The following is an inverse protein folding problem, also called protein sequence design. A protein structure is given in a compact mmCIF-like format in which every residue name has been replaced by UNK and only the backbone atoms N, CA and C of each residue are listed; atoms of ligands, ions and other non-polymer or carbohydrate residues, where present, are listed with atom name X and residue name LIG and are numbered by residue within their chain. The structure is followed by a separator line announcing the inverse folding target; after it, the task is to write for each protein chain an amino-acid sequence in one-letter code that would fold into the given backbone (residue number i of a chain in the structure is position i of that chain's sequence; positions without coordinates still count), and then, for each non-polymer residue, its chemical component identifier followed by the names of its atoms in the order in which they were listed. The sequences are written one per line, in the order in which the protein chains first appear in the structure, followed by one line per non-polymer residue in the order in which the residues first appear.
data_IF_056682059683
#
_entry.id   IF_056682059683
#
_cell.length_a   1.000
_cell.length_b   1.000
_cell.length_c   1.000
_cell.angle_alpha   90.00
_cell.angle_beta   90.00
_cell.angle_gamma   90.00
#
_symmetry.space_group_name_H-M   'P 1'
#
loop_
_entity.id
_entity.type
_entity.pdbx_description
1 polymer ?
#
# COMPACT_ATOMS: atom_id res chain seq x y z
N UNK A 1 11.86 -16.69 -4.29
CA UNK A 1 11.91 -15.83 -5.43
C UNK A 1 12.86 -14.63 -4.72
N UNK A 2 13.27 -13.99 -5.61
CA UNK A 2 14.05 -12.66 -4.42
C UNK A 2 12.73 -11.24 -4.53
N UNK A 3 12.53 -11.11 -3.36
CA UNK A 3 12.04 -9.55 -2.69
C UNK A 3 12.18 -8.66 -3.80
N UNK A 4 12.69 -8.42 -4.23
CA UNK A 4 12.65 -7.41 -5.52
C UNK A 4 11.54 -6.49 -5.91
N UNK A 5 10.04 -6.69 -5.28
CA UNK A 5 8.76 -6.19 -5.64
C UNK A 5 7.57 -5.43 -5.01
N UNK A 6 8.41 -5.32 -3.65
CA UNK A 6 7.57 -4.55 -2.84
C UNK A 6 8.81 -3.58 -2.42
N UNK A 7 7.89 -2.34 -1.82
CA UNK A 7 8.81 -1.38 -1.24
C UNK A 7 8.29 -0.34 -0.34
N UNK A 8 8.08 -0.20 0.96
CA UNK A 8 7.81 1.30 1.61
C UNK A 8 8.82 1.76 2.32
N UNK A 9 8.14 3.27 2.34
CA UNK A 9 9.21 4.53 2.52
C UNK A 9 8.76 5.40 3.41
N UNK A 10 8.91 6.29 4.00
CA UNK A 10 8.83 7.59 4.44
C UNK A 10 8.10 8.34 3.27
N UNK A 11 7.16 9.23 3.04
CA UNK A 11 6.76 9.67 1.68
C UNK A 11 8.18 10.90 1.28
N UNK A 12 8.80 11.54 2.30
CA UNK A 12 9.63 12.39 2.33
C UNK A 12 10.93 11.93 1.56
N UNK A 13 10.89 10.52 2.03
CA UNK A 13 12.02 9.69 1.35
C UNK A 13 12.02 9.15 -0.38
N UNK A 14 10.48 8.49 -0.01
CA UNK A 14 10.01 8.46 -1.75
C UNK A 14 10.06 9.54 -2.54
N UNK A 15 9.68 10.76 -2.17
CA UNK A 15 9.97 11.99 -3.10
C UNK A 15 10.99 12.06 -3.31
N UNK A 16 12.24 12.16 -2.83
CA UNK A 16 13.77 12.25 -2.70
C UNK A 16 13.99 11.19 -3.72
N UNK A 17 14.23 10.01 -3.94
CA UNK A 17 13.82 9.25 -5.12
C UNK A 17 13.44 8.90 -6.35
N UNK A 18 14.15 9.47 -8.06
CA UNK A 18 13.29 9.69 -8.47
C UNK A 18 13.43 8.19 -9.17
N UNK A 19 13.89 7.16 -9.21
CA UNK A 19 13.73 5.49 -9.75
C UNK A 19 12.71 5.07 -8.60
N UNK A 20 12.23 5.03 -7.63
CA UNK A 20 10.82 4.87 -7.01
C UNK A 20 9.69 5.23 -7.68
N UNK A 21 9.90 6.15 -7.86
CA UNK A 21 9.02 7.31 -8.59
C UNK A 21 9.08 6.73 -10.32
N UNK A 22 9.76 6.47 -10.74
CA UNK A 22 9.51 6.55 -12.17
C UNK A 22 9.72 4.74 -12.44
N UNK A 23 9.24 3.86 -11.28
CA UNK A 23 8.74 2.36 -11.70
C UNK A 23 7.39 2.39 -11.53
N UNK A 24 6.91 1.18 -12.68
CA UNK A 24 6.02 0.67 -12.86
C UNK A 24 5.11 0.02 -11.27
N UNK A 25 4.26 0.54 -10.67
CA UNK A 25 3.57 -0.36 -9.51
C UNK A 25 2.54 0.28 -8.94
N UNK A 26 2.05 -0.46 -8.22
CA UNK A 26 0.70 0.06 -7.42
C UNK A 26 1.04 0.73 -6.95
N UNK A 27 0.76 1.26 -5.93
CA UNK A 27 0.86 2.37 -4.48
C UNK A 27 -0.15 2.67 -3.72
N UNK A 28 0.05 2.31 -2.48
CA UNK A 28 -0.94 2.39 -1.21
C UNK A 28 0.02 3.74 -0.31
N UNK A 29 -0.57 4.62 0.18
CA UNK A 29 -0.29 5.99 0.12
C UNK A 29 -0.95 6.44 1.63
N UNK A 30 -0.50 6.69 2.92
CA UNK A 30 -1.26 7.56 4.09
C UNK A 30 -0.09 8.52 4.30
N UNK A 31 -1.06 9.47 4.82
CA UNK A 31 -0.21 10.61 5.63
C UNK A 31 -0.43 10.32 6.84
N UNK A 32 0.54 11.01 8.07
CA UNK A 32 0.97 10.91 9.32
C UNK A 32 -0.91 11.41 10.26
N UNK A 33 -1.26 12.83 9.93
CA UNK A 33 -2.35 13.08 10.49
C UNK A 33 -3.81 13.23 9.48
N UNK A 34 -3.60 12.08 8.23
CA UNK A 34 -4.51 11.87 6.94
C UNK A 34 -5.50 11.72 7.11
N UNK A 35 -7.32 12.17 7.09
CA UNK A 35 -7.97 11.31 7.28
C UNK A 35 -8.32 10.09 5.90
N UNK A 36 -7.45 10.08 4.87
CA UNK A 36 -7.59 9.18 4.14
C UNK A 36 -6.61 8.38 3.32
N UNK A 37 -6.46 7.19 3.07
CA UNK A 37 -5.46 6.15 2.66
C UNK A 37 -5.70 7.06 0.53
N UNK A 38 -4.60 6.54 -0.25
CA UNK A 38 -5.01 6.68 -1.30
C UNK A 38 -4.34 5.24 -2.08
N UNK A 39 -5.29 4.79 -2.87
CA UNK A 39 -4.90 3.81 -3.27
C UNK A 39 -4.61 4.26 -5.28
N UNK A 40 -3.56 3.85 -5.42
CA UNK A 40 -2.86 3.98 -6.79
C UNK A 40 -2.73 2.69 -7.86
N UNK A 41 -3.61 2.50 -9.04
CA UNK A 41 -3.25 1.80 -9.60
C UNK A 41 -1.76 1.81 -10.69
N UNK A 42 -1.52 0.40 -10.84
CA UNK A 42 -0.33 0.69 -12.00
C UNK A 42 -0.84 1.56 -13.30
N UNK A 43 0.59 1.79 -13.37
CA UNK A 43 0.38 3.00 -14.67
C UNK A 43 -0.18 4.28 -14.57
N UNK A 44 -0.97 4.58 -13.37
CA UNK A 44 -1.61 5.50 -13.43
C UNK A 44 -0.56 7.01 -13.19
N UNK A 45 -0.48 8.27 -13.55
CA UNK A 45 0.27 9.04 -12.98
C UNK A 45 0.24 9.50 -11.69
N UNK A 46 1.20 9.24 -10.66
CA UNK A 46 0.84 9.38 -9.56
C UNK A 46 1.47 10.85 -8.70
N UNK A 47 0.57 12.23 -8.90
CA UNK A 47 1.49 13.39 -8.66
C UNK A 47 1.54 13.71 -6.93
N UNK A 48 2.55 13.46 -6.84
CA UNK A 48 3.07 13.67 -5.12
C UNK A 48 3.22 15.06 -4.88
N UNK A 49 3.56 15.95 -5.51
CA UNK A 49 3.22 17.05 -5.32
C UNK A 49 2.37 18.22 -4.54
N UNK A 50 0.98 17.76 -4.40
CA UNK A 50 -0.02 17.75 -4.22
C UNK A 50 -0.44 17.31 -2.53
N UNK A 51 0.40 16.90 -2.13
CA UNK A 51 0.55 15.96 -0.67
C UNK A 51 1.91 17.05 0.05
N UNK A 52 1.96 17.64 0.94
CA UNK A 52 2.86 18.36 1.68
C UNK A 52 3.15 17.75 2.99
N UNK A 53 2.92 17.06 3.35
CA UNK A 53 2.87 16.13 4.53
C UNK A 53 3.58 14.96 4.52
N UNK A 54 4.10 14.72 5.81
CA UNK A 54 4.87 13.17 5.89
C UNK A 54 3.93 11.99 6.24
N UNK A 55 4.00 11.01 5.94
CA UNK A 55 3.31 9.93 5.84
C UNK A 55 3.88 8.70 5.19
N UNK A 56 3.31 7.70 4.67
CA UNK A 56 4.04 6.31 4.13
C UNK A 56 3.81 6.42 2.53
N UNK A 57 4.06 5.65 2.14
CA UNK A 57 3.75 4.84 0.53
C UNK A 57 4.58 3.53 0.65
N UNK A 58 3.46 2.95 0.44
CA UNK A 58 3.71 1.00 0.08
C UNK A 58 3.45 0.88 -0.81
N UNK A 59 4.22 0.39 -1.91
CA UNK A 59 4.48 0.46 -3.53
C UNK A 59 5.03 -1.19 -3.62
N UNK A 60 4.15 -1.85 -4.79
CA UNK A 60 4.46 -3.54 -4.94
C UNK A 60 4.00 -3.41 -6.58
N UNK A 61 4.98 -4.45 -7.16
CA UNK A 61 4.50 -4.70 -8.73
C UNK A 61 4.01 -5.74 -8.79
N UNK A 62 2.60 -5.75 -10.54
CA UNK A 62 1.97 -6.70 -10.89
C UNK A 62 2.32 -8.36 -10.20
N UNK A 63 3.86 -8.71 -10.12
CA UNK A 63 3.28 -10.40 -9.43
C UNK A 63 2.71 -10.39 -8.32
N UNK A 64 3.47 -9.45 -7.58
CA UNK A 64 2.94 -9.54 -5.71
C UNK A 64 1.25 -9.16 -5.76
N UNK A 65 1.00 -8.24 -6.66
CA UNK A 65 -0.82 -8.35 -7.10
C UNK A 65 -1.11 -9.57 -7.45
N UNK A 66 -1.10 -10.25 -8.44
CA UNK A 66 -1.27 -11.44 -8.87
C UNK A 66 -1.33 -12.50 -7.86
N UNK A 67 -0.37 -12.33 -6.97
CA UNK A 67 -0.10 -13.59 -5.64
C UNK A 67 -1.14 -13.21 -4.96
N UNK A 68 -1.23 -11.95 -4.63
CA UNK A 68 -2.17 -11.39 -3.22
C UNK A 68 -3.52 -12.07 -3.71
N UNK A 69 -3.95 -11.69 -4.93
CA UNK A 69 -5.52 -12.22 -5.54
C UNK A 69 -5.45 -13.55 -5.08
N UNK A 70 -4.63 -14.42 -5.89
CA UNK A 70 -4.84 -15.59 -5.72
C UNK A 70 -4.63 -16.59 -4.21
N UNK A 71 -4.22 -15.91 -3.55
CA UNK A 71 -4.00 -15.76 -2.05
C UNK A 71 -5.79 -15.45 -1.68
N UNK A 72 -5.97 -14.71 -1.67
CA UNK A 72 -7.22 -13.78 -0.76
C UNK A 72 -8.61 -13.79 -1.90
N UNK A 73 -9.47 -14.93 -2.83
CA UNK A 73 -9.78 -14.68 -3.64
C UNK A 73 -11.60 -14.20 -3.76
N UNK A 74 -11.67 -14.12 -1.91
CA UNK A 74 -13.08 -14.04 -1.33
C UNK A 74 -13.12 -12.24 -1.97
N UNK A 75 -14.54 -11.51 -2.26
CA UNK A 75 -14.51 -10.41 -2.79
C UNK A 75 -14.13 -9.74 -2.07
N UNK A 76 -14.40 -9.63 -0.26
CA UNK A 76 -14.59 -9.16 0.94
C UNK A 76 -13.18 -8.88 1.35
N UNK A 77 -11.76 -9.40 0.46
CA UNK A 77 -9.96 -9.75 0.78
C UNK A 77 -9.67 -8.50 -0.12
N UNK A 78 -10.70 -8.50 -1.92
CA UNK A 78 -9.70 -7.97 -2.34
C UNK A 78 -10.43 -7.28 -3.39
N UNK A 79 -11.43 -6.24 -3.07
CA UNK A 79 -12.21 -5.72 -3.27
C UNK A 79 -11.45 -4.52 -4.36
N UNK A 80 -11.01 -4.17 -3.35
CA UNK A 80 -10.20 -2.31 -3.71
C UNK A 80 -9.06 -3.12 -4.47
N UNK A 81 -8.54 -4.14 -4.85
CA UNK A 81 -7.67 -4.54 -6.12
C UNK A 81 -8.27 -5.25 -7.03
N UNK A 82 -9.53 -5.99 -7.04
CA UNK A 82 -10.37 -6.83 -8.17
C UNK A 82 -10.68 -5.35 -8.88
N UNK A 83 -10.96 -4.26 -8.37
CA UNK A 83 -11.60 -3.33 -9.18
C UNK A 83 -10.47 -2.20 -9.93
N UNK A 84 -10.84 -2.68 -11.57
CA UNK A 84 -9.86 -1.97 -12.47
C UNK A 84 -10.41 -0.73 -12.69
N UNK A 85 -9.93 0.30 -11.68
CA UNK A 85 -10.22 1.65 -12.19
C UNK A 85 -8.81 2.21 -12.60
N UNK A 86 -9.42 3.09 -13.43
CA UNK A 86 -7.65 3.86 -14.10
C UNK A 86 -7.67 4.89 -13.20
N UNK A 87 -8.64 5.20 -12.45
CA UNK A 87 -8.25 6.59 -11.59
C UNK A 87 -7.99 5.80 -9.81
N UNK A 88 -7.40 6.78 -8.81
CA UNK A 88 -7.15 7.23 -7.73
C UNK A 88 -8.63 6.47 -7.10
N UNK A 89 -8.10 5.84 -5.99
CA UNK A 89 -9.03 5.22 -5.21
C UNK A 89 -8.98 5.89 -3.32
N UNK A 90 -9.76 7.00 -3.08
CA UNK A 90 -9.18 7.41 -1.70
C UNK A 90 -10.58 6.53 -0.68
N UNK A 91 -9.84 6.06 0.04
CA UNK A 91 -10.16 5.21 1.45
C UNK A 91 -10.55 5.72 2.54
N UNK A 92 -11.44 5.79 3.27
CA UNK A 92 -11.31 6.64 4.70
C UNK A 92 -10.64 6.00 5.79
N UNK A 93 -10.13 6.89 6.59
CA UNK A 93 -8.90 6.58 7.01
C UNK A 93 -8.94 6.58 9.01
N UNK A 94 -9.85 5.96 9.32
CA UNK A 94 -9.84 6.36 10.87
C UNK A 94 -8.88 6.65 11.66
N UNK A 95 -8.79 7.17 12.72
CA UNK A 95 -7.30 7.34 13.90
C UNK A 95 -6.71 5.67 14.16
N UNK A 96 -7.47 5.19 14.31
CA UNK A 96 -7.00 3.91 14.89
C UNK A 96 -6.22 3.03 13.69
N UNK A 97 -6.93 2.86 13.16
CA UNK A 97 -6.37 2.10 11.61
C UNK A 97 -5.76 2.96 10.92
N UNK A 98 -4.96 4.60 11.09
CA UNK A 98 -4.11 5.02 10.75
C UNK A 98 -2.92 4.45 11.54
N UNK A 99 -3.28 4.14 12.95
CA UNK A 99 -1.78 3.73 13.89
C UNK A 99 -1.60 2.60 13.47
N UNK A 100 -2.37 1.47 12.92
CA UNK A 100 -2.12 0.45 13.09
C UNK A 100 -1.06 0.03 11.63
N UNK A 101 -1.92 0.95 10.72
CA UNK A 101 -1.10 1.02 9.49
C UNK A 101 0.54 1.22 9.41
N UNK A 102 0.63 2.19 10.65
CA UNK A 102 2.13 3.10 10.15
C UNK A 102 2.67 2.03 11.16
N UNK A 103 2.15 1.68 12.12
CA UNK A 103 3.23 0.11 12.68
C UNK A 103 3.47 -0.98 12.45
N UNK A 104 2.44 -0.89 11.06
CA UNK A 104 2.38 -2.41 10.15
C UNK A 104 4.00 -1.98 9.26
N UNK A 105 4.63 -0.68 8.86
CA UNK A 105 5.45 0.01 8.14
C UNK A 105 6.20 -0.10 8.78
N UNK A 106 6.24 0.54 10.11
CA UNK A 106 7.88 0.56 10.73
C UNK A 106 7.98 -0.63 11.03
N UNK A 107 6.97 -1.77 10.96
CA UNK A 107 7.96 -3.56 11.41
C UNK A 107 8.18 -3.88 9.96
N UNK A 108 7.36 -3.46 9.12
CA UNK A 108 8.16 -3.55 7.78
C UNK A 108 9.10 -3.68 6.98
N UNK A 109 9.16 -2.41 7.30
CA UNK A 109 10.75 -1.65 7.31
C UNK A 109 11.95 -2.55 7.48
N UNK A 110 11.34 -2.16 9.45
CA UNK A 110 12.88 -2.97 9.84
C UNK A 110 12.70 -4.85 9.44
N UNK A 111 11.79 -5.21 9.35
CA UNK A 111 11.40 -6.80 8.79
C UNK A 111 13.19 -6.70 7.44
N UNK A 112 12.87 -5.53 6.71
CA UNK A 112 13.47 -5.39 4.96
C UNK A 112 14.73 -5.34 5.60
N UNK A 113 14.95 -4.30 6.42
CA UNK A 113 16.25 -3.83 7.02
C UNK A 113 17.20 -5.24 7.71
N UNK A 114 16.46 -6.14 7.93
CA UNK A 114 17.09 -6.99 8.78
C UNK A 114 17.18 -8.50 7.87
N UNK A 115 16.68 -7.94 6.76
CA UNK A 115 16.75 -9.76 5.47
C UNK A 115 15.91 -10.56 6.35
N UNK A 116 14.95 -10.37 6.54
CA UNK A 116 13.91 -11.30 7.30
C UNK A 116 13.32 -12.25 5.82
N UNK A 117 12.82 -13.44 6.45
CA UNK A 117 12.12 -14.40 5.46
C UNK A 117 11.14 -13.56 4.61
N UNK A 118 11.08 -14.32 3.01
CA UNK A 118 10.36 -14.05 2.30
C UNK A 118 8.74 -14.17 2.79
N UNK A 119 8.33 -15.45 3.48
CA UNK A 119 6.97 -14.99 4.20
C UNK A 119 6.84 -14.10 5.26
N UNK A 120 7.88 -14.05 5.53
CA UNK A 120 7.72 -13.15 6.73
C UNK A 120 7.03 -12.01 6.23
N UNK A 121 7.96 -10.95 4.95
CA UNK A 121 7.51 -9.79 4.90
C UNK A 121 6.33 -9.83 4.03
N UNK A 122 6.33 -11.13 3.32
CA UNK A 122 4.52 -10.87 2.38
C UNK A 122 3.61 -11.15 3.75
N UNK A 123 3.48 -11.20 4.90
CA UNK A 123 2.52 -11.87 5.43
C UNK A 123 2.67 -9.96 6.47
N UNK A 124 3.16 -9.22 6.38
CA UNK A 124 2.87 -7.48 6.71
C UNK A 124 2.42 -7.37 5.68
N UNK A 125 3.27 -7.30 4.76
CA UNK A 125 2.48 -6.30 3.27
C UNK A 125 1.02 -6.99 2.89
N UNK A 126 0.79 -8.30 3.09
CA UNK A 126 -0.76 -8.79 2.97
C UNK A 126 -1.55 -8.45 3.97
N UNK A 127 -1.45 -7.95 5.62
CA UNK A 127 -2.18 -7.31 6.52
C UNK A 127 -2.33 -5.85 5.80
N UNK A 128 -1.22 -5.04 5.64
CA UNK A 128 -1.15 -3.65 4.99
C UNK A 128 -2.51 -3.48 3.68
N UNK A 129 -2.97 -4.58 3.00
CA UNK A 129 -3.30 -4.38 1.96
C UNK A 129 -4.66 -5.08 2.59
N UNK A 130 -4.71 -5.87 3.22
CA UNK A 130 -6.36 -6.80 4.09
C UNK A 130 -6.76 -5.20 4.47
N UNK A 131 -5.85 -4.73 5.49
CA UNK A 131 -6.70 -3.58 5.98
C UNK A 131 -6.91 -2.33 5.09
N UNK A 132 -6.36 -2.00 4.11
CA UNK A 132 -7.10 -1.15 3.22
C UNK A 132 -8.44 -1.23 2.66
N UNK A 133 -8.44 -2.87 2.12
CA UNK A 133 -9.33 -3.52 2.03
C UNK A 133 -10.43 -3.16 2.85
N UNK A 134 -10.42 -3.85 3.76
CA UNK A 134 -12.04 -3.61 4.63
C UNK A 134 -12.24 -2.68 4.78
N UNK A 135 -11.59 -1.53 5.26
CA UNK A 135 -11.91 0.30 5.10
C UNK A 135 -12.74 0.04 3.53
N UNK A 136 -12.15 0.13 2.53
CA UNK A 136 -12.96 0.47 1.29
C UNK A 136 -13.84 -0.48 1.40
N UNK A 137 -14.24 -2.11 1.58
CA UNK A 137 -15.19 -2.68 1.69
C UNK A 137 -16.55 -2.05 2.76
N UNK A 138 -15.92 -1.33 3.13
CA UNK A 138 -16.80 -0.55 4.47
C UNK A 138 -17.60 0.20 4.26
N UNK A 139 -16.87 1.36 3.04
CA UNK A 139 -17.34 2.13 2.22
C UNK A 139 -18.98 1.62 1.69
N UNK A 140 -18.80 0.42 1.02
CA UNK A 140 -19.93 0.14 -0.21
C UNK A 140 -20.76 -0.89 0.47
N UNK A 141 -20.82 -0.59 1.79
CA UNK A 141 -21.33 -2.26 2.70
C UNK A 141 -22.63 -1.26 3.62
N UNK A 142 -22.83 0.31 3.20
CA UNK A 142 -23.56 0.58 3.80
C UNK A 142 -24.45 1.24 2.58
#
# INVERSE_FOLDING_TARGET
MSLNFLSINRLDEYKRDAKLQSTISFRLMWLDEGESMVFVPSGVSFDLDIYPSTGWIFSFNELFYRDFLDRYPQDYNCALMAKRSSDYVFIPLAVKLRMEMSELADLLVRALKEGQSELFLQAYADLILLNANQAYVGIHSK
#
